data_IF_390059757995
#
_entry.id   IF_390059757995
#
_cell.length_a   1.000
_cell.length_b   1.000
_cell.length_c   1.000
_cell.angle_alpha   90.00
_cell.angle_beta   90.00
_cell.angle_gamma   90.00
#
_symmetry.space_group_name_H-M   'P 1'
#
loop_
_entity.id
_entity.type
_entity.pdbx_description
1 polymer ?
#
# COMPACT_ATOMS: atom_id res chain seq x y z
N UNK A 1 28.82 -60.01 -7.04
CA UNK A 1 28.21 -59.28 -5.63
C UNK A 1 28.39 -58.29 -5.57
N UNK A 2 27.71 -57.05 -5.81
CA UNK A 2 26.68 -56.87 -5.39
C UNK A 2 27.09 -56.11 -3.45
N UNK A 3 25.95 -54.57 -3.72
CA UNK A 3 25.81 -53.72 -2.69
C UNK A 3 26.60 -52.56 -2.38
N UNK A 4 26.44 -51.39 -2.63
CA UNK A 4 25.12 -50.65 -2.95
C UNK A 4 25.85 -49.71 -3.18
N UNK A 5 24.90 -48.51 -3.92
CA UNK A 5 24.76 -46.95 -4.10
C UNK A 5 24.05 -46.62 -3.05
N UNK A 6 24.52 -45.87 -2.55
CA UNK A 6 23.39 -44.88 -1.23
C UNK A 6 22.85 -43.73 -2.33
N UNK A 7 21.50 -43.45 -2.26
CA UNK A 7 20.73 -42.64 -2.91
C UNK A 7 20.52 -41.52 -1.53
N UNK A 8 21.04 -40.26 -1.39
CA UNK A 8 20.15 -39.79 -0.35
C UNK A 8 19.58 -38.86 -0.81
N UNK A 9 18.32 -39.10 -0.45
CA UNK A 9 16.91 -38.47 -0.77
C UNK A 9 16.43 -37.40 0.38
N UNK A 10 17.54 -36.50 0.06
CA UNK A 10 17.06 -35.02 0.84
C UNK A 10 15.48 -34.19 0.30
N UNK A 11 14.37 -35.00 0.41
CA UNK A 11 13.01 -34.54 -0.18
C UNK A 11 12.49 -34.03 1.44
N UNK A 12 12.32 -33.18 1.85
CA UNK A 12 10.83 -32.24 2.06
C UNK A 12 11.01 -32.51 3.67
N UNK A 13 11.61 -31.28 4.45
CA UNK A 13 11.55 -30.98 5.47
C UNK A 13 10.61 -29.78 5.79
N UNK A 14 9.46 -30.04 5.39
CA UNK A 14 8.53 -28.92 5.27
C UNK A 14 8.21 -28.74 6.83
N UNK A 15 9.23 -27.39 7.40
CA UNK A 15 8.83 -26.48 8.17
C UNK A 15 7.48 -25.86 8.38
N UNK A 16 6.79 -26.35 9.24
CA UNK A 16 5.40 -25.81 9.40
C UNK A 16 5.76 -24.58 11.31
N UNK A 17 6.15 -24.07 10.31
CA UNK A 17 5.98 -22.55 10.92
C UNK A 17 5.01 -22.45 11.73
N UNK A 18 4.81 -23.41 13.19
CA UNK A 18 3.76 -22.68 13.77
C UNK A 18 3.68 -21.12 14.22
N UNK A 19 2.73 -20.57 13.37
CA UNK A 19 2.25 -19.40 14.15
C UNK A 19 1.51 -19.12 15.00
N UNK A 20 2.25 -18.76 16.46
CA UNK A 20 1.50 -18.48 17.56
C UNK A 20 0.72 -17.44 17.26
N UNK A 21 -0.47 -18.16 17.26
CA UNK A 21 -1.46 -16.62 17.40
C UNK A 21 -1.87 -16.30 18.88
N UNK A 22 -0.41 -15.08 18.74
CA UNK A 22 -0.57 -14.19 19.89
C UNK A 22 -1.38 -13.60 20.07
N UNK A 23 -2.56 -14.26 21.32
CA UNK A 23 -3.69 -13.53 22.09
C UNK A 23 -3.77 -11.94 21.88
N UNK A 24 -4.50 -11.29 21.24
CA UNK A 24 -4.69 -9.91 20.98
C UNK A 24 -5.55 -10.01 22.47
N UNK A 25 -5.33 -9.69 23.41
CA UNK A 25 -6.23 -9.33 24.69
C UNK A 25 -6.00 -7.92 24.73
N UNK A 26 -7.67 -8.04 24.12
CA UNK A 26 -8.29 -6.33 24.39
C UNK A 26 -8.90 -6.49 25.80
N UNK A 27 -8.08 -5.91 26.45
CA UNK A 27 -7.95 -5.59 27.86
C UNK A 27 -9.44 -4.66 27.40
N UNK A 28 -10.69 -4.72 27.96
CA UNK A 28 -11.53 -3.98 28.28
C UNK A 28 -11.46 -3.28 29.36
N UNK A 29 -10.59 -2.00 29.72
CA UNK A 29 -10.63 -0.82 30.59
C UNK A 29 -12.11 -0.77 30.92
N UNK A 30 -12.55 -1.42 31.96
CA UNK A 30 -14.10 -0.37 32.82
C UNK A 30 -13.89 0.37 33.38
N UNK A 31 -13.67 1.59 33.00
CA UNK A 31 -13.54 2.91 33.52
C UNK A 31 -14.99 3.15 33.64
N UNK A 32 -15.18 2.79 35.09
CA UNK A 32 -16.78 3.38 35.76
C UNK A 32 -16.44 4.77 36.21
N UNK A 33 -17.16 5.84 35.73
CA UNK A 33 -16.92 7.21 36.67
C UNK A 33 -17.80 8.30 36.54
N UNK A 34 -18.33 9.13 37.16
CA UNK A 34 -19.85 9.01 37.15
C UNK A 34 -19.76 10.75 36.39
N UNK A 35 -21.28 10.71 36.27
CA UNK A 35 -22.16 11.96 36.08
C UNK A 35 -21.54 13.38 36.08
N UNK A 36 -21.31 14.53 35.53
CA UNK A 36 -21.65 15.62 35.85
C UNK A 36 -22.02 16.60 34.37
N UNK A 37 -22.69 16.37 34.34
CA UNK A 37 -24.15 17.37 33.44
C UNK A 37 -23.49 18.70 33.86
N UNK A 38 -22.72 19.30 33.59
CA UNK A 38 -22.36 20.96 33.62
C UNK A 38 -23.32 21.48 31.91
N UNK A 39 -23.93 22.04 32.49
CA UNK A 39 -25.23 23.06 31.55
C UNK A 39 -24.35 23.53 31.03
N UNK A 40 -23.25 23.88 30.47
CA UNK A 40 -22.80 24.92 29.57
C UNK A 40 -23.73 25.64 29.06
N UNK A 41 -24.17 27.02 29.64
CA UNK A 41 -25.22 28.12 29.04
C UNK A 41 -24.89 28.40 27.62
N UNK A 42 -26.13 28.64 26.69
CA UNK A 42 -26.19 28.82 25.14
C UNK A 42 -25.09 30.53 25.58
N UNK A 43 -24.19 30.72 24.87
CA UNK A 43 -23.93 31.72 24.74
C UNK A 43 -24.64 32.41 23.63
N UNK A 44 -25.65 33.33 23.96
CA UNK A 44 -26.06 34.26 22.80
C UNK A 44 -25.09 34.99 21.87
N UNK A 45 -25.32 34.59 20.70
CA UNK A 45 -24.50 35.65 19.80
C UNK A 45 -25.53 36.68 19.37
N UNK A 46 -24.63 37.98 19.79
CA UNK A 46 -25.53 39.48 19.19
C UNK A 46 -25.51 39.45 17.52
N UNK A 47 -27.44 39.16 17.40
CA UNK A 47 -27.49 39.94 16.23
C UNK A 47 -27.31 41.13 15.82
N UNK A 48 -25.77 41.37 14.71
CA UNK A 48 -25.49 42.44 14.58
C UNK A 48 -26.40 42.62 13.29
N UNK A 49 -27.54 44.04 14.01
CA UNK A 49 -28.12 44.71 12.88
C UNK A 49 -27.74 45.08 11.81
N UNK A 50 -27.65 44.46 10.74
CA UNK A 50 -27.28 45.20 9.25
C UNK A 50 -28.86 46.00 8.44
N UNK A 51 -28.91 47.20 9.14
CA UNK A 51 -29.54 48.11 8.68
C UNK A 51 -29.85 47.66 6.93
N UNK A 52 -31.08 47.69 6.45
CA UNK A 52 -31.76 47.85 5.44
C UNK A 52 -32.00 49.12 4.73
N UNK A 53 -31.08 49.58 4.73
CA UNK A 53 -31.05 50.88 3.97
C UNK A 53 -31.68 50.69 2.17
N UNK A 54 -32.89 51.32 1.83
CA UNK A 54 -33.63 51.27 0.74
C UNK A 54 -32.33 52.07 0.05
N UNK A 55 -32.08 51.82 -1.35
CA UNK A 55 -31.71 52.13 -2.30
C UNK A 55 -32.62 52.28 -3.79
N UNK A 56 -32.94 53.12 -4.22
CA UNK A 56 -33.67 52.75 -5.21
C UNK A 56 -32.65 53.51 -6.84
N UNK A 57 -32.77 51.85 -7.35
CA UNK A 57 -32.02 52.15 -8.67
C UNK A 57 -32.48 51.17 -9.48
N UNK A 58 -33.43 50.74 -10.12
CA UNK A 58 -33.85 49.99 -11.20
C UNK A 58 -33.26 50.48 -12.28
N UNK A 59 -32.35 49.54 -13.16
CA UNK A 59 -32.08 50.02 -14.88
C UNK A 59 -32.84 49.45 -15.55
N UNK A 60 -33.51 49.67 -16.76
CA UNK A 60 -34.01 49.15 -17.32
C UNK A 60 -33.60 47.44 -18.07
N UNK A 61 -34.49 47.19 -18.42
CA UNK A 61 -34.78 45.70 -19.32
C UNK A 61 -33.78 46.55 -20.65
N UNK A 62 -32.50 45.60 -21.14
CA UNK A 62 -31.82 45.66 -22.42
C UNK A 62 -32.13 44.44 -22.88
N UNK A 63 -32.89 44.17 -23.84
CA UNK A 63 -32.71 42.95 -25.26
C UNK A 63 -31.76 41.95 -25.00
N UNK A 64 -31.65 40.90 -24.76
CA UNK A 64 -30.74 40.05 -25.03
C UNK A 64 -30.56 39.21 -26.31
N UNK A 65 -30.18 39.89 -27.41
CA UNK A 65 -30.41 39.54 -28.72
C UNK A 65 -28.99 38.36 -28.73
N UNK A 66 -29.24 37.30 -29.03
CA UNK A 66 -28.46 36.15 -29.72
C UNK A 66 -27.38 36.69 -30.39
N UNK A 67 -26.00 36.53 -29.78
CA UNK A 67 -24.92 36.53 -30.54
C UNK A 67 -24.39 35.41 -30.51
N UNK A 68 -24.51 34.04 -31.02
CA UNK A 68 -23.12 33.38 -31.30
C UNK A 68 -22.16 33.89 -31.81
N UNK A 69 -20.63 33.78 -30.57
CA UNK A 69 -19.16 34.05 -31.10
C UNK A 69 -18.39 33.23 -30.83
N UNK A 70 -18.14 32.33 -31.79
CA UNK A 70 -17.41 31.23 -31.73
C UNK A 70 -15.83 32.12 -31.38
N UNK A 71 -15.24 31.28 -30.21
CA UNK A 71 -13.94 31.67 -29.62
C UNK A 71 -13.21 30.08 -29.60
N UNK A 72 -12.32 30.26 -31.06
CA UNK A 72 -11.46 29.59 -30.90
C UNK A 72 -10.28 30.56 -30.55
N UNK A 73 -10.06 30.73 -29.72
CA UNK A 73 -8.54 31.72 -29.28
C UNK A 73 -7.72 31.04 -27.97
N UNK A 74 -6.75 30.25 -29.09
CA UNK A 74 -5.75 29.71 -28.56
C UNK A 74 -4.87 30.65 -27.50
N UNK A 75 -4.88 30.32 -26.09
CA UNK A 75 -4.41 31.30 -25.38
C UNK A 75 -3.02 30.83 -25.36
N UNK A 76 -1.83 31.90 -25.86
CA UNK A 76 -0.35 31.47 -25.87
C UNK A 76 -0.23 31.27 -23.84
N UNK A 77 0.35 30.46 -23.90
CA UNK A 77 1.19 30.27 -22.41
C UNK A 77 2.73 30.62 -22.73
N UNK A 78 2.99 31.76 -21.92
CA UNK A 78 4.38 32.20 -22.03
C UNK A 78 5.56 30.91 -21.50
N UNK A 79 6.65 30.95 -22.49
CA UNK A 79 7.56 30.41 -22.59
C UNK A 79 8.13 30.77 -21.00
N UNK A 80 8.11 29.83 -19.57
CA UNK A 80 9.17 30.20 -19.10
C UNK A 80 10.35 29.24 -19.45
N UNK A 81 11.36 29.58 -19.63
CA UNK A 81 12.79 28.99 -19.33
C UNK A 81 12.97 27.64 -18.80
N UNK A 82 13.32 26.85 -19.89
CA UNK A 82 14.05 25.49 -20.12
C UNK A 82 15.15 25.88 -19.66
N UNK A 83 15.91 25.29 -18.48
CA UNK A 83 17.13 25.35 -18.15
C UNK A 83 17.92 24.20 -19.05
N UNK A 84 18.77 25.05 -19.60
CA UNK A 84 19.92 24.11 -20.57
C UNK A 84 20.36 23.44 -20.03
N UNK A 85 20.03 21.62 -19.81
CA UNK A 85 20.73 20.43 -19.66
C UNK A 85 22.24 20.32 -20.17
N UNK A 86 22.86 21.02 -19.98
CA UNK A 86 24.17 20.58 -21.10
C UNK A 86 24.99 19.79 -20.06
N UNK A 87 24.91 18.53 -20.93
CA UNK A 87 26.31 17.52 -20.68
C UNK A 87 26.29 16.39 -19.55
N UNK A 88 25.82 15.41 -19.71
CA UNK A 88 26.46 14.40 -18.86
C UNK A 88 26.89 12.83 -20.40
N UNK A 89 27.50 13.28 -20.59
CA UNK A 89 28.43 12.16 -21.35
C UNK A 89 27.92 10.55 -20.50
N UNK A 90 27.21 9.83 -21.15
CA UNK A 90 27.91 8.87 -21.86
C UNK A 90 29.16 7.62 -21.22
N UNK A 91 28.36 6.69 -20.05
CA UNK A 91 28.91 5.18 -20.18
C UNK A 91 27.34 4.79 -19.47
N UNK A 92 26.59 4.24 -20.90
CA UNK A 92 27.95 2.70 -21.32
C UNK A 92 27.14 1.21 -20.66
N UNK A 93 25.62 0.92 -21.35
CA UNK A 93 25.26 -0.24 -21.21
C UNK A 93 24.32 -0.67 -22.30
N UNK A 94 24.88 -0.73 -23.45
CA UNK A 94 24.07 -1.26 -24.83
C UNK A 94 23.15 -2.47 -24.42
N UNK A 95 21.99 -2.95 -23.91
CA UNK A 95 21.44 -3.96 -23.27
C UNK A 95 20.52 -4.40 -24.82
N UNK A 96 21.05 -5.28 -25.67
CA UNK A 96 20.44 -5.49 -27.21
C UNK A 96 19.70 -6.48 -27.09
N UNK A 97 18.42 -5.40 -27.29
CA UNK A 97 17.23 -6.10 -27.14
C UNK A 97 16.71 -6.41 -28.28
N UNK A 98 17.18 -7.56 -28.94
CA UNK A 98 17.33 -8.03 -30.38
C UNK A 98 17.13 -9.76 -29.57
N UNK A 99 15.48 -10.01 -29.01
CA UNK A 99 14.55 -11.47 -29.33
C UNK A 99 14.35 -11.41 -28.05
N UNK A 100 13.07 -11.20 -28.90
CA UNK A 100 11.53 -12.04 -27.99
C UNK A 100 10.64 -11.70 -28.78
N UNK A 101 10.51 -13.15 -29.50
CA UNK A 101 9.15 -13.99 -30.61
C UNK A 101 8.57 -14.18 -29.62
N UNK A 102 7.42 -13.54 -30.03
CA UNK A 102 5.91 -13.57 -29.53
C UNK A 102 5.20 -14.44 -28.17
N UNK A 103 5.11 -13.43 -27.32
CA UNK A 103 4.43 -13.81 -26.20
C UNK A 103 3.09 -13.73 -26.82
N UNK A 104 2.46 -14.78 -26.95
CA UNK A 104 0.92 -14.82 -26.91
C UNK A 104 0.33 -13.86 -26.03
N UNK A 105 -0.61 -13.28 -26.41
CA UNK A 105 -1.66 -12.66 -26.05
C UNK A 105 -2.21 -13.40 -25.03
N UNK A 106 -3.16 -13.58 -23.79
CA UNK A 106 -3.54 -14.19 -22.94
C UNK A 106 -4.90 -14.41 -23.94
N UNK A 107 -5.56 -15.20 -24.57
CA UNK A 107 -6.92 -15.29 -25.30
C UNK A 107 -7.53 -15.51 -23.89
N UNK A 108 -8.47 -14.39 -23.54
CA UNK A 108 -9.10 -14.45 -22.79
C UNK A 108 -10.70 -15.02 -23.41
N UNK A 109 -10.68 -16.40 -22.57
CA UNK A 109 -12.07 -17.21 -22.71
C UNK A 109 -13.20 -16.25 -22.25
N UNK A 110 -13.74 -15.73 -22.99
CA UNK A 110 -15.48 -15.05 -22.72
C UNK A 110 -16.10 -16.33 -23.09
N UNK A 111 -16.25 -17.43 -22.28
CA UNK A 111 -17.39 -18.62 -21.85
C UNK A 111 -17.91 -17.87 -21.35
N UNK A 112 -18.62 -16.82 -21.99
CA UNK A 112 -20.38 -16.59 -21.86
C UNK A 112 -21.11 -17.78 -22.45
N UNK A 113 -21.20 -18.71 -21.28
CA UNK A 113 -22.51 -19.42 -21.46
C UNK A 113 -23.91 -18.45 -21.87
N UNK A 114 -23.71 -18.87 -22.95
CA UNK A 114 -24.99 -18.44 -23.66
C UNK A 114 -26.22 -19.56 -23.17
N UNK A 115 -26.72 -18.99 -21.85
CA UNK A 115 -28.00 -19.43 -21.30
C UNK A 115 -29.47 -19.40 -21.99
N UNK A 116 -29.51 -20.64 -22.88
CA UNK A 116 -30.62 -20.93 -23.79
C UNK A 116 -31.84 -19.99 -23.22
N UNK A 117 -32.32 -18.78 -23.86
CA UNK A 117 -33.94 -18.45 -23.80
C UNK A 117 -35.19 -19.59 -23.21
N UNK A 118 -35.18 -20.37 -23.93
CA UNK A 118 -35.93 -21.06 -23.96
C UNK A 118 -36.41 -22.23 -23.09
N UNK A 119 -35.96 -22.14 -21.76
CA UNK A 119 -36.44 -22.82 -20.39
C UNK A 119 -38.05 -21.81 -20.03
N UNK A 120 -38.71 -20.62 -20.77
CA UNK A 120 -39.63 -20.55 -20.20
C UNK A 120 -40.74 -21.65 -20.57
N UNK A 121 -40.46 -22.71 -20.22
CA UNK A 121 -41.70 -24.16 -20.26
C UNK A 121 -43.10 -23.73 -19.08
N UNK A 122 -43.90 -23.02 -19.79
CA UNK A 122 -44.96 -22.85 -18.93
C UNK A 122 -46.05 -24.12 -17.98
N UNK A 123 -45.15 -24.20 -16.91
CA UNK A 123 -45.19 -25.16 -16.14
C UNK A 123 -46.60 -24.86 -15.09
N UNK A 124 -47.61 -24.85 -15.78
CA UNK A 124 -48.79 -24.45 -15.16
C UNK A 124 -49.39 -25.82 -14.89
N UNK A 125 -49.40 -26.47 -13.74
CA UNK A 125 -49.49 -27.79 -13.39
C UNK A 125 -49.14 -27.70 -12.23
N UNK A 126 -49.21 -27.55 -11.36
CA UNK A 126 -49.41 -28.74 -9.54
C UNK A 126 -47.80 -28.90 -9.25
N UNK A 127 -47.02 -27.83 -9.07
CA UNK A 127 -45.62 -28.49 -8.23
C UNK A 127 -45.89 -28.80 -6.90
N UNK A 128 -45.74 -30.03 -6.77
CA UNK A 128 -45.62 -30.45 -5.58
C UNK A 128 -45.33 -29.58 -4.24
N UNK A 129 -46.33 -29.28 -3.47
CA UNK A 129 -46.25 -28.53 -2.26
C UNK A 129 -44.95 -29.13 -0.91
N UNK A 130 -44.53 -29.68 -1.44
CA UNK A 130 -43.80 -30.83 -0.89
C UNK A 130 -42.38 -30.26 -1.31
N UNK A 131 -41.91 -29.82 -2.63
CA UNK A 131 -40.69 -29.33 -2.35
C UNK A 131 -40.56 -27.45 -2.25
N UNK A 132 -41.52 -26.74 -1.99
CA UNK A 132 -41.54 -25.40 -1.75
C UNK A 132 -41.38 -25.44 0.00
N UNK A 133 -41.67 -26.92 0.79
CA UNK A 133 -41.76 -27.07 1.91
C UNK A 133 -39.87 -27.26 2.28
N UNK A 134 -39.46 -27.66 1.31
CA UNK A 134 -38.00 -27.78 1.34
C UNK A 134 -36.72 -26.98 1.54
N UNK A 135 -37.66 -26.19 0.88
CA UNK A 135 -36.87 -24.74 1.11
C UNK A 135 -37.05 -23.67 1.67
N UNK A 136 -37.62 -23.94 2.99
CA UNK A 136 -37.97 -22.95 3.75
C UNK A 136 -37.31 -23.07 5.26
N UNK A 137 -36.38 -22.15 5.59
CA UNK A 137 -35.89 -22.25 6.89
C UNK A 137 -35.77 -22.91 8.31
N UNK A 138 -37.50 -23.13 8.43
CA UNK A 138 -37.64 -23.99 9.18
C UNK A 138 -37.52 -25.45 9.09
N UNK A 139 -37.36 -26.11 7.95
CA UNK A 139 -36.94 -27.65 7.28
C UNK A 139 -35.35 -28.15 7.68
N UNK A 140 -34.89 -26.81 7.78
CA UNK A 140 -33.00 -26.57 7.61
C UNK A 140 -32.25 -27.72 8.64
N UNK A 141 -31.39 -28.12 8.22
CA UNK A 141 -30.99 -28.94 9.13
C UNK A 141 -30.62 -28.88 10.47
N UNK A 142 -30.81 -27.56 10.45
CA UNK A 142 -30.46 -26.24 11.56
C UNK A 142 -31.79 -25.13 11.46
N UNK A 143 -32.62 -25.93 12.44
CA UNK A 143 -33.85 -24.78 12.12
C UNK A 143 -33.82 -23.00 12.90
N UNK A 144 -34.06 -22.19 11.97
CA UNK A 144 -34.39 -21.23 12.65
C UNK A 144 -35.48 -20.64 13.27
N UNK A 145 -35.10 -20.33 14.68
CA UNK A 145 -36.38 -19.92 15.74
C UNK A 145 -36.82 -18.44 15.01
N UNK A 146 -38.37 -18.23 14.73
CA UNK A 146 -38.93 -16.86 14.58
C UNK A 146 -38.07 -15.90 15.49
N UNK A 147 -38.02 -14.83 15.38
CA UNK A 147 -37.58 -13.54 15.85
C UNK A 147 -39.18 -13.17 16.64
N UNK A 148 -40.07 -13.41 15.99
CA UNK A 148 -40.89 -12.60 16.74
C UNK A 148 -42.10 -13.37 17.72
N UNK A 149 -41.81 -14.62 16.97
CA UNK A 149 -42.22 -15.40 18.36
C UNK A 149 -41.40 -15.57 19.70
N UNK A 150 -39.88 -15.83 19.36
CA UNK A 150 -38.85 -15.74 20.61
C UNK A 150 -39.12 -14.46 21.58
N UNK A 151 -38.92 -13.16 20.56
CA UNK A 151 -39.02 -11.59 21.52
C UNK A 151 -40.64 -11.37 22.51
N UNK A 152 -41.44 -11.92 21.17
CA UNK A 152 -42.76 -11.31 22.35
C UNK A 152 -43.57 -13.00 22.37
N UNK A 153 -43.23 -13.97 22.80
CA UNK A 153 -44.02 -15.50 23.28
C UNK A 153 -44.63 -15.82 22.01
N UNK A 154 -45.37 -14.56 21.41
CA UNK A 154 -46.07 -14.93 19.79
C UNK A 154 -45.42 -14.51 18.12
N UNK A 155 -46.54 -15.24 17.38
CA UNK A 155 -46.20 -14.90 16.13
C UNK A 155 -47.26 -14.59 15.40
N UNK A 156 -47.75 -13.58 14.96
CA UNK A 156 -49.04 -13.16 13.91
C UNK A 156 -49.25 -14.24 12.48
N UNK A 157 -48.19 -14.86 12.74
CA UNK A 157 -48.67 -16.00 11.61
C UNK A 157 -48.97 -17.45 12.11
N UNK A 158 -49.50 -18.30 11.54
CA UNK A 158 -50.06 -19.86 12.57
C UNK A 158 -48.01 -20.20 12.37
N UNK A 159 -48.18 -20.95 12.84
CA UNK A 159 -46.79 -22.19 12.94
C UNK A 159 -46.46 -22.95 11.71
N UNK A 160 -47.23 -23.26 10.87
CA UNK A 160 -47.36 -24.01 9.64
C UNK A 160 -47.17 -22.47 7.95
N UNK A 161 -47.44 -21.32 8.71
CA UNK A 161 -47.50 -20.17 7.35
C UNK A 161 -46.13 -19.15 8.01
N UNK A 162 -45.55 -19.49 8.97
CA UNK A 162 -44.09 -18.92 9.11
C UNK A 162 -43.06 -19.77 8.64
N UNK A 163 -42.28 -19.37 8.10
CA UNK A 163 -40.82 -19.55 6.99
C UNK A 163 -39.90 -19.95 8.54
N UNK A 164 -40.44 -19.73 9.76
CA UNK A 164 -38.96 -19.71 10.77
C UNK A 164 -39.84 -20.59 12.01
N UNK A 165 -39.21 -21.25 12.90
CA UNK A 165 -40.11 -22.25 13.77
C UNK A 165 -40.42 -21.34 14.77
N UNK A 166 -41.77 -21.98 15.71
CA UNK A 166 -42.26 -21.38 16.53
C UNK A 166 -41.86 -22.12 17.97
N UNK A 167 -40.65 -22.40 18.21
CA UNK A 167 -39.63 -23.31 19.48
C UNK A 167 -38.41 -22.65 19.15
N UNK A 168 -37.58 -22.83 19.96
CA UNK A 168 -36.50 -22.10 20.67
C UNK A 168 -35.34 -23.86 20.35
N UNK A 169 -34.97 -23.19 18.89
CA UNK A 169 -33.66 -24.47 18.10
C UNK A 169 -32.57 -24.03 18.34
N UNK A 170 -32.26 -23.05 19.24
CA UNK A 170 -30.71 -22.24 19.55
C UNK A 170 -30.09 -21.43 18.97
N UNK A 171 -30.74 -21.27 17.31
CA UNK A 171 -30.20 -19.66 16.66
C UNK A 171 -31.53 -19.15 16.23
N UNK A 172 -31.56 -17.83 16.62
CA UNK A 172 -32.89 -17.07 16.56
C UNK A 172 -32.41 -16.19 15.16
N UNK A 173 -33.59 -16.23 14.40
CA UNK A 173 -33.82 -15.40 12.83
C UNK A 173 -33.20 -13.92 13.17
N UNK A 174 -32.34 -13.18 12.43
CA UNK A 174 -32.66 -11.78 12.72
C UNK A 174 -33.61 -11.53 12.70
N UNK A 175 -33.76 -10.39 13.13
CA UNK A 175 -35.15 -8.96 13.35
C UNK A 175 -35.01 -8.53 11.19
N UNK A 176 -35.93 -8.75 11.13
CA UNK A 176 -36.54 -8.59 9.77
C UNK A 176 -36.27 -7.27 9.43
N UNK A 177 -35.54 -6.95 8.27
CA UNK A 177 -34.73 -5.64 8.32
C UNK A 177 -35.98 -4.97 7.68
N UNK A 178 -36.62 -4.41 8.32
CA UNK A 178 -37.95 -3.37 8.08
C UNK A 178 -36.94 -2.11 7.06
N UNK A 179 -36.53 -2.01 5.96
CA UNK A 179 -36.71 -1.27 5.57
C UNK A 179 -37.23 -0.14 5.42
N UNK A 180 -36.88 0.66 6.84
CA UNK A 180 -38.27 1.61 7.14
C UNK A 180 -37.99 2.93 5.77
N UNK A 181 -38.26 2.46 5.05
CA UNK A 181 -38.67 3.19 3.82
C UNK A 181 -39.85 4.82 4.29
N UNK A 182 -39.18 5.57 5.22
CA UNK A 182 -39.78 6.46 5.56
C UNK A 182 -41.03 7.11 5.02
N UNK A 183 -40.34 7.07 3.73
CA UNK A 183 -41.28 7.37 2.02
C UNK A 183 -41.79 6.01 2.15
N UNK A 184 -43.62 6.21 2.62
CA UNK A 184 -44.14 4.80 2.12
C UNK A 184 -44.21 4.02 0.79
N UNK A 185 -45.48 3.11 0.64
CA UNK A 185 -44.53 2.61 -0.68
C UNK A 185 -45.03 3.16 -2.04
N UNK A 186 -43.34 3.29 -2.61
CA UNK A 186 -43.51 4.39 -3.86
C UNK A 186 -43.66 3.65 -5.26
N UNK A 187 -44.97 3.92 -5.55
CA UNK A 187 -45.96 3.62 -6.75
C UNK A 187 -45.68 4.52 -7.65
N UNK A 188 -45.77 4.71 -8.74
CA UNK A 188 -45.92 5.57 -10.20
C UNK A 188 -44.85 6.19 -10.15
N UNK A 189 -45.65 7.59 -10.48
CA UNK A 189 -43.94 8.63 -11.19
C UNK A 189 -42.88 8.42 -10.25
N UNK A 190 -42.91 8.47 -8.56
CA UNK A 190 -42.25 8.68 -7.96
C UNK A 190 -41.12 7.31 -7.76
N UNK A 191 -41.60 6.49 -8.12
CA UNK A 191 -40.72 5.10 -8.76
C UNK A 191 -39.69 5.22 -9.26
N UNK A 192 -39.78 6.16 -10.40
CA UNK A 192 -38.89 6.29 -11.65
C UNK A 192 -38.16 7.38 -10.98
N UNK A 193 -38.72 8.36 -10.27
CA UNK A 193 -37.69 9.43 -9.53
C UNK A 193 -36.54 8.33 -8.49
N UNK A 194 -36.79 7.76 -7.74
CA UNK A 194 -36.26 7.28 -6.94
C UNK A 194 -35.07 5.82 -7.67
N UNK A 195 -35.64 5.29 -8.64
CA UNK A 195 -35.15 4.76 -9.79
C UNK A 195 -33.31 5.31 -10.45
N UNK A 196 -34.41 6.54 -10.75
CA UNK A 196 -32.91 7.36 -11.92
C UNK A 196 -32.23 7.77 -10.24
N UNK A 197 -32.28 8.35 -9.29
CA UNK A 197 -31.74 8.50 -8.68
C UNK A 197 -30.27 7.51 -8.09
N UNK A 198 -31.37 6.24 -7.89
CA UNK A 198 -30.36 5.31 -7.72
C UNK A 198 -29.36 5.16 -8.82
N UNK A 199 -29.81 4.99 -10.08
CA UNK A 199 -28.65 4.98 -11.03
C UNK A 199 -27.63 5.84 -11.12
N UNK A 200 -27.99 7.56 -10.47
CA UNK A 200 -27.16 8.38 -10.24
C UNK A 200 -25.68 8.00 -9.45
N UNK A 201 -26.23 7.46 -8.67
CA UNK A 201 -25.55 6.71 -7.21
C UNK A 201 -24.86 5.98 -7.69
N UNK A 202 -25.30 4.62 -8.27
CA UNK A 202 -24.14 4.20 -8.65
C UNK A 202 -23.12 4.74 -9.67
N UNK A 203 -23.79 5.34 -10.34
CA UNK A 203 -22.73 6.17 -11.14
C UNK A 203 -21.32 6.53 -10.41
N UNK A 204 -21.73 7.41 -9.11
CA UNK A 204 -21.10 8.58 -8.55
C UNK A 204 -19.88 7.35 -7.59
N UNK A 205 -20.36 6.12 -7.44
CA UNK A 205 -20.07 5.12 -6.76
C UNK A 205 -18.76 4.30 -7.85
N UNK A 206 -19.30 4.13 -8.81
CA UNK A 206 -18.19 3.79 -9.74
C UNK A 206 -17.30 4.85 -10.14
N UNK A 207 -17.23 6.18 -10.28
CA UNK A 207 -16.57 7.39 -10.12
C UNK A 207 -15.51 7.08 -9.39
N UNK A 208 -15.96 7.06 -7.87
CA UNK A 208 -15.17 7.04 -6.70
C UNK A 208 -14.48 5.86 -6.77
N UNK A 209 -14.88 4.16 -7.23
CA UNK A 209 -14.12 3.04 -7.14
C UNK A 209 -13.11 3.58 -8.47
N UNK A 210 -12.92 4.25 -9.41
CA UNK A 210 -11.85 4.25 -10.19
C UNK A 210 -11.18 5.67 -9.79
N UNK A 211 -11.31 6.65 -9.20
CA UNK A 211 -10.77 7.77 -8.90
C UNK A 211 -9.68 7.07 -7.66
N UNK A 212 -10.39 5.55 -6.64
CA UNK A 212 -9.62 4.70 -5.84
C UNK A 212 -8.30 3.90 -6.14
N UNK A 213 -8.96 3.11 -7.78
CA UNK A 213 -7.97 2.38 -8.11
C UNK A 213 -7.29 3.23 -9.17
N UNK A 214 -6.90 4.30 -9.61
CA UNK A 214 -5.78 5.18 -10.14
C UNK A 214 -4.90 5.59 -9.00
N UNK A 215 -5.33 5.94 -7.52
CA UNK A 215 -4.61 6.55 -6.28
C UNK A 215 -3.73 4.82 -5.91
N UNK A 216 -4.63 3.98 -6.57
CA UNK A 216 -3.54 2.58 -6.05
C UNK A 216 -2.49 2.27 -6.99
N UNK A 217 -2.69 2.39 -7.76
CA UNK A 217 -1.82 2.29 -8.98
C UNK A 217 -0.79 3.16 -8.98
N UNK A 218 -0.99 4.23 -8.40
CA UNK A 218 0.13 5.96 -8.31
C UNK A 218 0.83 4.95 -6.98
N UNK A 219 0.20 4.93 -6.11
CA UNK A 219 0.75 4.31 -4.60
C UNK A 219 1.80 3.25 -4.74
N UNK A 220 1.55 2.15 -5.75
CA UNK A 220 2.15 0.74 -6.06
C UNK A 220 3.09 1.48 -6.99
N UNK A 221 3.14 2.08 -7.33
CA UNK A 221 4.16 3.10 -8.60
C UNK A 221 5.18 3.45 -7.73
N UNK A 222 4.97 4.59 -6.49
CA UNK A 222 5.56 4.82 -5.59
C UNK A 222 6.42 4.07 -4.91
N UNK A 223 5.87 2.86 -4.52
CA UNK A 223 6.34 1.33 -3.70
C UNK A 223 7.55 1.10 -4.13
N UNK A 224 7.08 0.68 -5.77
CA UNK A 224 8.28 0.00 -6.01
C UNK A 224 9.69 1.22 -6.62
N UNK A 225 9.33 2.38 -6.47
CA UNK A 225 10.29 3.02 -6.75
C UNK A 225 10.94 3.05 -5.38
N UNK A 226 10.32 3.01 -4.06
CA UNK A 226 10.94 3.19 -2.69
C UNK A 226 12.09 1.93 -2.64
N UNK A 227 11.55 0.60 -3.21
CA UNK A 227 12.28 -1.04 -3.08
C UNK A 227 13.09 -0.95 -4.13
N UNK A 228 13.69 0.10 -5.34
CA UNK A 228 14.59 0.10 -6.03
C UNK A 228 15.59 1.24 -5.31
N UNK A 229 15.15 2.15 -4.53
CA UNK A 229 15.89 3.28 -3.66
C UNK A 229 16.61 2.28 -2.53
N UNK A 230 15.87 1.46 -1.51
CA UNK A 230 16.34 0.93 -0.88
C UNK A 230 17.25 -0.24 -1.26
N UNK A 231 17.14 -1.13 -2.34
CA UNK A 231 18.04 -1.83 -3.06
C UNK A 231 19.59 -1.50 -3.32
N UNK A 232 19.30 0.16 -4.01
CA UNK A 232 20.53 0.99 -3.89
C UNK A 232 21.26 1.24 -2.71
N UNK A 233 20.99 1.88 -1.87
CA UNK A 233 20.95 1.69 -0.78
C UNK A 233 22.07 0.47 0.34
N UNK A 234 21.44 -0.72 -0.35
CA UNK A 234 22.24 -1.90 -0.11
C UNK A 234 23.44 -2.16 -0.29
N UNK A 235 23.46 -1.41 -1.67
CA UNK A 235 24.21 -2.00 -2.47
C UNK A 235 25.88 -1.17 -2.29
N UNK A 236 25.18 -0.18 -1.88
CA UNK A 236 25.83 1.27 -1.29
C UNK A 236 26.66 0.95 -0.29
N UNK A 237 25.53 0.38 1.21
CA UNK A 237 25.98 0.18 2.63
C UNK A 237 27.10 -1.28 2.45
N UNK A 238 26.89 -1.93 1.57
CA UNK A 238 27.91 -3.53 1.46
C UNK A 238 29.23 -2.51 0.55
N UNK A 239 29.14 -1.72 -0.53
CA UNK A 239 30.78 -1.48 -0.59
C UNK A 239 31.20 -0.68 0.41
N UNK A 240 30.74 0.61 0.51
CA UNK A 240 31.14 0.94 1.82
C UNK A 240 31.99 0.38 3.02
N UNK A 241 31.15 -0.91 3.74
CA UNK A 241 32.00 -1.60 4.29
C UNK A 241 33.04 -3.07 4.00
N UNK A 242 32.75 -3.15 2.82
CA UNK A 242 33.94 -3.98 1.76
C UNK A 242 35.06 -2.70 1.72
N UNK A 243 34.94 -1.31 1.21
CA UNK A 243 35.82 -0.35 1.48
C UNK A 243 36.81 -0.15 2.65
N UNK A 244 35.96 -0.14 3.82
CA UNK A 244 36.41 0.05 5.15
C UNK A 244 37.04 -1.06 5.31
N UNK A 245 37.06 -2.48 5.13
CA UNK A 245 37.91 -3.61 6.01
C UNK A 245 39.10 -2.98 5.05
N UNK A 246 38.92 -3.31 3.40
CA UNK A 246 39.91 -3.21 2.84
C UNK A 246 41.37 -1.61 3.40
N UNK A 247 40.53 -1.02 3.94
CA UNK A 247 41.74 0.10 4.05
C UNK A 247 41.77 0.07 6.08
N UNK A 248 40.90 -1.18 6.56
CA UNK A 248 41.68 -1.52 7.53
C UNK A 248 42.88 -2.11 7.95
N UNK A 249 42.94 -3.32 6.41
CA UNK A 249 44.09 -4.49 6.18
C UNK A 249 44.89 -3.46 5.77
N UNK A 250 44.98 -2.64 4.76
CA UNK A 250 45.88 -1.78 4.27
C UNK A 250 46.62 -1.18 5.46
N UNK A 251 45.63 -0.25 6.52
CA UNK A 251 46.33 0.28 7.56
C UNK A 251 47.42 -0.79 8.50
N UNK A 252 46.93 -2.16 8.61
CA UNK A 252 47.53 -2.77 9.51
C UNK A 252 48.76 -3.89 9.03
N UNK A 253 48.34 -3.79 7.51
CA UNK A 253 50.13 -4.35 6.68
C UNK A 253 51.01 -2.97 6.96
N UNK A 254 50.62 -1.41 6.73
CA UNK A 254 51.07 -0.34 6.83
C UNK A 254 51.59 0.10 8.38
N UNK A 255 51.55 -0.75 9.29
CA UNK A 255 51.74 -0.88 10.78
C UNK A 255 52.96 -2.07 10.76
N UNK A 256 52.56 -3.21 10.23
CA UNK A 256 53.57 -4.44 10.15
C UNK A 256 54.82 -3.91 9.42
N UNK A 257 54.96 -3.46 8.03
CA UNK A 257 55.60 -2.72 7.40
C UNK A 257 56.87 -1.62 8.36
N UNK A 258 55.93 -1.02 9.09
CA UNK A 258 56.76 0.28 9.80
C UNK A 258 57.29 -0.37 10.93
N UNK A 259 56.67 -1.34 11.61
CA UNK A 259 57.47 -2.22 13.01
C UNK A 259 58.82 -2.90 12.16
N UNK A 260 58.63 -3.66 10.80
CA UNK A 260 59.53 -3.91 10.23
C UNK A 260 60.96 -3.28 9.93
N UNK A 261 60.67 -1.79 9.31
CA UNK A 261 61.61 -0.95 9.31
C UNK A 261 62.53 -0.72 10.52
N UNK A 262 61.96 -0.40 11.44
CA UNK A 262 62.25 0.20 12.94
C UNK A 262 63.28 -1.01 13.62
N UNK A 263 62.95 -2.35 13.07
CA UNK A 263 63.85 -3.78 13.18
C UNK A 263 64.84 -3.56 12.32
N UNK A 264 65.31 -3.28 11.22
CA UNK A 264 65.96 -3.43 9.81
C UNK A 264 67.01 -1.81 10.41
N UNK A 265 66.57 -0.55 10.97
CA UNK A 265 67.40 0.40 11.52
C UNK A 265 68.31 0.57 12.00
N UNK A 266 68.37 -0.66 13.52
CA UNK A 266 70.06 -0.60 14.00
C UNK A 266 70.69 -1.59 13.66
N UNK A 267 70.06 -2.72 12.60
CA UNK A 267 71.31 -3.39 12.07
C UNK A 267 72.34 -3.01 10.87
N UNK A 268 71.38 -2.09 10.03
CA UNK A 268 72.12 -1.07 9.39
C UNK A 268 73.07 -0.24 9.58
N UNK A 269 72.68 0.52 10.84
CA UNK A 269 73.42 0.95 11.94
C UNK A 269 75.18 0.60 12.35
N UNK A 270 74.74 -0.82 12.65
CA UNK A 270 76.25 -1.42 12.93
C UNK A 270 76.85 -1.98 11.65
N UNK A 271 76.03 -2.31 10.66
CA UNK A 271 77.07 -2.35 8.72
C UNK A 271 78.02 -1.81 9.13
N UNK A 272 79.73 -2.19 8.81
CA UNK A 272 81.18 -1.83 8.86
C UNK A 272 81.11 -0.48 7.41
N UNK A 273 79.82 -0.96 6.42
CA UNK A 273 80.25 0.02 5.37
C UNK A 273 79.74 1.95 5.45
N UNK A 274 80.24 2.57 5.75
CA UNK A 274 79.16 3.62 6.06
C UNK A 274 78.87 4.50 5.32
N UNK A 275 79.74 4.35 3.78
CA UNK A 275 79.39 5.23 2.83
C UNK A 275 77.97 4.84 2.05
N UNK A 276 77.40 2.98 2.14
CA UNK A 276 76.30 2.00 2.30
C UNK A 276 75.72 2.52 3.16
N UNK A 277 75.61 2.80 4.28
CA UNK A 277 74.92 2.66 5.48
C UNK A 277 73.97 4.18 5.58
N UNK A 278 74.37 5.59 5.23
CA UNK A 278 74.80 6.82 5.02
C UNK A 278 73.27 6.87 4.04
N UNK A 279 73.16 6.41 2.85
CA UNK A 279 72.41 6.21 1.76
C UNK A 279 71.10 5.54 2.17
N UNK A 280 71.37 4.51 2.96
CA UNK A 280 70.13 3.37 2.82
C UNK A 280 69.60 4.10 4.57
N UNK A 281 69.96 4.61 5.29
CA UNK A 281 69.51 5.61 6.54
C UNK A 281 68.42 6.62 6.28
N UNK A 282 68.86 7.34 5.02
CA UNK A 282 67.69 8.54 4.50
C UNK A 282 66.90 7.81 3.66
N UNK A 283 67.38 7.14 3.25
CA UNK A 283 66.09 6.32 2.28
C UNK A 283 65.17 5.70 3.30
N UNK A 284 65.34 5.25 4.34
CA UNK A 284 64.36 4.22 5.73
C UNK A 284 63.66 5.59 5.81
N UNK A 285 64.39 6.55 6.41
CA UNK A 285 63.55 7.55 7.27
C UNK A 285 62.79 8.71 6.37
N UNK A 286 63.04 9.16 4.36
CA UNK A 286 62.09 9.27 4.05
C UNK A 286 61.06 8.35 3.58
N UNK A 287 61.05 6.92 3.67
CA UNK A 287 60.30 6.00 3.35
C UNK A 287 59.25 6.06 5.05
N UNK A 288 59.68 6.40 5.86
CA UNK A 288 59.32 6.60 7.32
C UNK A 288 57.74 7.79 7.22
N UNK A 289 58.77 8.73 6.91
CA UNK A 289 58.30 9.98 6.39
C UNK A 289 57.09 10.12 5.72
N UNK A 290 56.86 9.36 4.35
CA UNK A 290 55.94 9.06 3.38
C UNK A 290 54.84 8.51 3.76
N UNK A 291 54.99 7.24 4.95
CA UNK A 291 54.08 6.89 5.72
C UNK A 291 53.21 7.32 6.65
N UNK A 292 54.02 8.23 6.98
CA UNK A 292 53.29 9.00 8.68
C UNK A 292 52.44 9.85 7.59
N UNK A 293 52.81 10.30 6.19
CA UNK A 293 51.93 11.11 5.64
C UNK A 293 50.24 10.63 5.32
N UNK A 294 50.63 9.61 4.30
CA UNK A 294 49.27 8.69 4.28
C UNK A 294 48.45 8.32 5.50
N UNK A 295 49.23 8.12 6.42
CA UNK A 295 48.27 7.51 7.61
C UNK A 295 47.42 8.86 8.29
N UNK A 296 48.09 10.65 8.01
CA UNK A 296 47.12 11.32 8.08
C UNK A 296 45.92 11.97 7.11
N UNK A 297 46.12 11.48 6.39
CA UNK A 297 45.29 11.36 5.11
C UNK A 297 44.49 10.34 4.91
N UNK A 298 44.63 9.11 5.28
CA UNK A 298 43.72 8.17 6.04
C UNK A 298 42.79 8.58 7.35
N UNK A 299 43.28 9.02 8.20
CA UNK A 299 42.52 9.44 9.67
C UNK A 299 41.91 10.86 8.70
N UNK A 300 42.16 11.76 7.77
CA UNK A 300 41.19 12.51 7.63
C UNK A 300 40.20 11.97 6.37
N UNK A 301 39.93 11.13 5.68
CA UNK A 301 39.18 9.97 5.10
C UNK A 301 38.19 9.49 6.06
N UNK A 302 38.66 9.24 7.29
CA UNK A 302 37.93 8.21 7.99
C UNK A 302 37.07 9.16 8.81
N UNK A 303 37.37 10.17 9.05
CA UNK A 303 36.69 11.75 9.71
C UNK A 303 35.16 11.78 8.71
N UNK A 304 35.68 12.15 7.33
CA UNK A 304 34.92 12.83 6.46
C UNK A 304 33.27 12.01 6.40
N UNK A 305 33.96 10.47 6.43
CA UNK A 305 33.07 9.21 6.39
C UNK A 305 31.84 9.43 7.62
N UNK A 306 33.01 9.66 8.75
CA UNK A 306 31.51 9.61 9.81
C UNK A 306 31.23 10.91 9.73
N UNK A 307 31.28 12.01 9.15
CA UNK A 307 30.62 13.27 9.21
C UNK A 307 29.21 12.85 8.25
N UNK A 308 29.26 12.34 7.30
CA UNK A 308 28.13 11.58 6.22
C UNK A 308 27.09 11.00 6.94
N UNK A 309 27.02 10.50 8.07
CA UNK A 309 26.85 10.24 9.01
C UNK A 309 25.18 10.29 9.75
N UNK A 310 24.80 11.25 9.33
CA UNK A 310 24.11 12.16 10.17
C UNK A 310 23.08 12.58 9.32
#
# INVERSE_FOLDING_TARGET
MTQGAGYDDERGRDSYTLMTNQHMGYEYERGRGPHDRRRDSFNTMPTQDMGYEHDRGRPPYRDRQSYSRNKNQSERRPLTERPYYTGMSALGSVVDYKDKKYAEEPRYCHSMTMMDPSYRVAVKGAASTDYAKATMPKYFTQPLTCFYWHKNGFCTKRDEECLYAHNHTGVVASAPVTISSSKGAVAGRNAKIEVDQLYQRERELNDGEARLSAKEMDLNGKLAIANRVEAVLATVTQAVAEGRRAAENASSELVDRSEELKWMLPKLREAENPEVGDFALDALEGALAALSEVRRDLACIAKDVESLRV
#
